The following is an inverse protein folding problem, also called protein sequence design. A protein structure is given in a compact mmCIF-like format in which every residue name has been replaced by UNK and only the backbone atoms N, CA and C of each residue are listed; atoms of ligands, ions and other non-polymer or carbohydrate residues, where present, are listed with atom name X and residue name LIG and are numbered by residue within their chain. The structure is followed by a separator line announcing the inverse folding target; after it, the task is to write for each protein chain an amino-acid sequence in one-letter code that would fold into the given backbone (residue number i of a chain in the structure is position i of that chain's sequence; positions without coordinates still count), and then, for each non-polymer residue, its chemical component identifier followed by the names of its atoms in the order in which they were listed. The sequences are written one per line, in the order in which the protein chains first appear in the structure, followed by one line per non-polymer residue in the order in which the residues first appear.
data_IF_272630607995
#
_entry.id   IF_272630607995
#
_cell.length_a   1.000
_cell.length_b   1.000
_cell.length_c   1.000
_cell.angle_alpha   90.00
_cell.angle_beta   90.00
_cell.angle_gamma   90.00
#
_symmetry.space_group_name_H-M   'P 1'
#
loop_
_entity.id
_entity.type
_entity.pdbx_description
1 polymer ?
#
# COMPACT_ATOMS: atom_id res chain seq x y z
N UNK A 1 9.78 -60.54 -10.60
CA UNK A 1 8.69 -59.18 -10.96
C UNK A 1 7.40 -59.75 -10.52
N UNK A 2 6.51 -61.11 -10.50
CA UNK A 2 5.36 -61.17 -9.17
C UNK A 2 5.18 -60.62 -7.67
N UNK A 3 6.45 -61.05 -7.52
CA UNK A 3 6.46 -61.17 -5.75
C UNK A 3 6.71 -59.29 -5.85
N UNK A 4 7.44 -58.95 -6.67
CA UNK A 4 7.84 -57.28 -6.40
C UNK A 4 6.27 -56.37 -6.38
N UNK A 5 5.57 -56.94 -7.93
CA UNK A 5 3.95 -56.60 -7.91
C UNK A 5 3.27 -56.74 -6.84
N UNK A 6 3.05 -57.88 -5.89
CA UNK A 6 2.29 -58.33 -5.28
C UNK A 6 3.00 -57.66 -3.58
N UNK A 7 4.13 -57.12 -3.61
CA UNK A 7 4.78 -56.66 -1.85
C UNK A 7 4.11 -55.19 -2.15
N UNK A 8 3.96 -54.75 -3.36
CA UNK A 8 3.40 -53.09 -3.84
C UNK A 8 2.06 -52.98 -3.26
N UNK A 9 1.21 -54.15 -3.68
CA UNK A 9 -0.03 -54.39 -3.94
C UNK A 9 -0.32 -53.91 -2.12
N UNK A 10 -0.01 -55.01 -1.58
CA UNK A 10 0.32 -55.19 -0.38
C UNK A 10 0.21 -53.93 0.61
N UNK A 11 1.06 -52.93 0.36
CA UNK A 11 1.62 -51.81 0.78
C UNK A 11 1.43 -50.27 -0.22
N UNK A 12 0.43 -50.86 -0.80
CA UNK A 12 -0.28 -49.92 -1.43
C UNK A 12 -0.48 -48.49 -0.57
N UNK A 13 -1.33 -48.15 0.96
CA UNK A 13 -0.81 -47.00 1.53
C UNK A 13 0.33 -46.43 2.20
N UNK A 14 1.05 -47.20 2.02
CA UNK A 14 2.62 -46.85 1.78
C UNK A 14 3.49 -46.26 1.06
N UNK A 15 3.03 -46.61 -0.46
CA UNK A 15 2.99 -46.36 -1.72
C UNK A 15 2.53 -44.91 -1.72
N UNK A 16 1.61 -44.84 -1.60
CA UNK A 16 0.51 -43.87 -1.52
C UNK A 16 1.04 -42.24 -0.93
N UNK A 17 1.33 -42.81 0.43
CA UNK A 17 2.25 -41.36 0.73
C UNK A 17 3.52 -40.91 0.99
N UNK A 18 4.44 -42.32 0.25
CA UNK A 18 5.87 -42.22 0.41
C UNK A 18 5.85 -41.11 -1.55
N UNK A 19 4.81 -41.13 -2.54
CA UNK A 19 4.61 -40.92 -3.82
C UNK A 19 4.17 -39.10 -3.47
N UNK A 20 3.60 -38.83 -2.64
CA UNK A 20 2.74 -38.13 -2.06
C UNK A 20 3.68 -37.19 -1.44
N UNK A 21 4.16 -37.74 -0.16
CA UNK A 21 5.60 -36.95 0.12
C UNK A 21 6.68 -36.49 -1.02
N UNK A 22 6.81 -37.34 -1.61
CA UNK A 22 7.78 -37.01 -2.50
C UNK A 22 7.57 -35.74 -3.31
N UNK A 23 6.60 -35.98 -4.33
CA UNK A 23 5.36 -34.74 -4.86
C UNK A 23 5.93 -33.44 -4.10
N UNK A 24 5.27 -33.54 -2.73
CA UNK A 24 5.63 -32.26 -1.99
C UNK A 24 6.82 -31.85 -1.63
N UNK A 25 7.81 -32.70 -1.35
CA UNK A 25 9.09 -32.29 -1.16
C UNK A 25 9.83 -31.91 -2.74
N UNK A 26 9.80 -32.35 -3.47
CA UNK A 26 10.10 -31.57 -4.73
C UNK A 26 9.18 -30.60 -5.10
N UNK A 27 7.90 -30.18 -5.24
CA UNK A 27 7.56 -28.93 -4.92
C UNK A 27 7.63 -27.93 -3.85
N UNK A 28 8.20 -28.04 -2.91
CA UNK A 28 8.76 -27.48 -2.03
C UNK A 28 10.43 -27.42 -2.32
N UNK A 29 11.09 -27.92 -2.85
CA UNK A 29 12.14 -27.51 -2.83
C UNK A 29 12.20 -26.34 -4.20
N UNK A 30 11.59 -27.04 -5.88
CA UNK A 30 11.49 -26.19 -6.58
C UNK A 30 11.17 -24.74 -6.36
N UNK A 31 9.96 -24.84 -5.18
CA UNK A 31 9.31 -23.19 -5.00
C UNK A 31 10.37 -22.81 -4.34
N UNK A 32 11.30 -23.37 -3.19
CA UNK A 32 12.92 -22.73 -2.36
C UNK A 32 13.42 -21.77 -3.50
N UNK A 33 13.66 -22.71 -4.40
CA UNK A 33 14.71 -22.42 -5.67
C UNK A 33 14.65 -21.20 -6.25
N UNK A 34 13.22 -20.99 -6.76
CA UNK A 34 12.72 -20.12 -7.18
C UNK A 34 12.64 -18.86 -6.48
N UNK A 35 12.45 -19.38 -5.10
CA UNK A 35 11.93 -17.87 -4.17
C UNK A 35 14.10 -16.92 -4.43
N UNK A 36 14.58 -17.72 -4.29
CA UNK A 36 16.25 -17.42 -4.19
C UNK A 36 17.01 -16.77 -5.95
N UNK A 37 16.29 -18.00 -6.59
CA UNK A 37 16.75 -17.65 -7.94
C UNK A 37 16.14 -16.15 -7.74
N UNK A 38 14.88 -15.74 -7.70
CA UNK A 38 14.15 -14.52 -7.97
C UNK A 38 15.14 -13.24 -6.76
N UNK A 39 15.84 -13.79 -5.48
CA UNK A 39 16.06 -12.80 -4.63
C UNK A 39 17.40 -12.63 -5.27
N UNK A 40 18.31 -13.49 -5.90
CA UNK A 40 19.72 -13.36 -6.31
C UNK A 40 19.55 -12.54 -8.02
N UNK A 41 18.27 -12.30 -8.01
CA UNK A 41 18.25 -11.40 -10.21
C UNK A 41 18.22 -10.00 -9.29
N UNK A 42 17.25 -9.89 -8.30
CA UNK A 42 17.34 -8.58 -7.76
C UNK A 42 18.30 -8.15 -6.70
N UNK A 43 18.87 -8.73 -6.60
CA UNK A 43 19.84 -8.51 -5.69
C UNK A 43 20.97 -7.62 -6.66
N UNK A 44 21.04 -8.17 -7.58
CA UNK A 44 22.00 -8.02 -9.15
C UNK A 44 21.74 -6.83 -9.45
N UNK A 45 20.40 -6.35 -9.34
CA UNK A 45 19.84 -4.90 -9.96
C UNK A 45 19.71 -4.00 -8.96
N UNK A 46 20.23 -4.18 -7.73
CA UNK A 46 19.92 -3.27 -6.38
C UNK A 46 21.59 -3.00 -6.57
N UNK A 47 22.22 -3.95 -6.45
CA UNK A 47 24.10 -3.73 -6.42
C UNK A 47 24.23 -3.29 -8.13
N UNK A 48 23.68 -2.72 -9.24
CA UNK A 48 24.13 -2.20 -10.34
C UNK A 48 23.86 -0.78 -10.06
N UNK A 49 22.39 -0.95 -8.71
CA UNK A 49 22.37 0.44 -8.59
C UNK A 49 23.67 1.85 -7.66
N UNK A 50 23.65 0.55 -6.82
CA UNK A 50 24.78 1.01 -5.91
C UNK A 50 26.04 1.26 -5.99
N UNK A 51 26.62 0.61 -7.40
CA UNK A 51 28.09 1.06 -7.98
C UNK A 51 27.96 2.41 -8.53
N UNK A 52 26.60 2.81 -8.90
CA UNK A 52 26.52 4.10 -9.55
C UNK A 52 28.11 5.18 -8.79
N UNK A 53 28.60 6.00 -9.17
CA UNK A 53 29.37 7.15 -8.41
C UNK A 53 28.51 8.08 -8.69
N UNK A 54 28.67 8.49 -6.91
CA UNK A 54 27.84 9.96 -6.60
C UNK A 54 28.90 11.35 -6.43
N UNK A 55 28.77 12.11 -7.26
CA UNK A 55 29.46 13.19 -6.85
C UNK A 55 30.24 13.32 -5.23
N UNK A 56 31.34 14.08 -4.79
CA UNK A 56 31.94 14.28 -3.87
C UNK A 56 30.81 15.46 -3.03
N UNK A 57 29.99 16.41 -3.54
CA UNK A 57 28.91 16.77 -2.57
C UNK A 57 27.81 16.37 -2.63
N UNK A 58 27.41 15.08 -3.16
CA UNK A 58 25.94 14.51 -2.86
C UNK A 58 26.10 13.23 -1.75
N UNK A 59 25.43 13.45 -0.65
CA UNK A 59 24.92 12.21 0.34
C UNK A 59 24.21 11.11 -0.12
N UNK A 60 24.62 10.28 0.19
CA UNK A 60 23.62 8.91 -0.46
C UNK A 60 22.28 8.92 0.23
N UNK A 61 21.43 8.66 -0.79
CA UNK A 61 19.54 8.92 -0.54
C UNK A 61 19.41 7.73 0.82
N UNK A 62 18.61 9.13 2.01
CA UNK A 62 18.40 8.69 3.27
C UNK A 62 16.75 7.81 2.91
N UNK A 63 17.04 7.24 3.69
CA UNK A 63 15.62 6.07 3.65
C UNK A 63 15.34 5.61 4.92
N UNK A 64 13.90 6.16 5.68
CA UNK A 64 13.60 5.81 6.73
C UNK A 64 12.43 4.67 6.50
N UNK A 65 12.81 3.13 7.42
CA UNK A 65 11.69 2.37 7.19
C UNK A 65 11.01 1.89 8.42
N UNK A 66 9.29 1.91 8.39
CA UNK A 66 8.59 1.75 9.36
C UNK A 66 8.15 0.84 9.29
N UNK A 67 7.90 -0.52 10.06
CA UNK A 67 8.15 -1.58 10.15
C UNK A 67 7.78 -2.27 11.37
N UNK A 68 6.28 -2.97 11.13
CA UNK A 68 5.00 -3.60 11.85
C UNK A 68 5.72 -5.32 12.38
N UNK A 69 6.21 -5.14 13.02
CA UNK A 69 6.10 -7.02 13.17
C UNK A 69 5.49 -7.82 13.37
N UNK A 70 4.13 -7.03 14.40
CA UNK A 70 3.14 -7.80 14.13
C UNK A 70 2.43 -8.11 13.36
N UNK A 71 2.45 -7.49 11.78
CA UNK A 71 1.84 -7.73 10.89
C UNK A 71 2.14 -9.01 10.33
N UNK A 72 0.94 -9.64 9.11
CA UNK A 72 0.72 -10.84 9.01
C UNK A 72 2.19 -12.68 9.72
N UNK A 73 1.01 -12.37 10.87
CA UNK A 73 1.78 -13.02 12.10
C UNK A 73 2.85 -13.49 12.46
N UNK A 74 3.29 -12.51 12.56
CA UNK A 74 4.75 -11.92 13.17
C UNK A 74 5.65 -12.51 11.90
N UNK A 75 5.41 -12.69 10.54
CA UNK A 75 6.77 -12.99 9.53
C UNK A 75 6.73 -11.54 8.90
N UNK A 76 6.27 -10.76 9.19
CA UNK A 76 6.88 -9.10 8.39
C UNK A 76 8.15 -8.88 8.52
N UNK A 77 9.09 -8.75 10.05
CA UNK A 77 10.49 -8.50 10.21
C UNK A 77 11.24 -9.87 9.51
N UNK A 78 10.90 -11.16 9.59
CA UNK A 78 11.72 -12.23 8.27
C UNK A 78 11.62 -12.01 7.07
N UNK A 79 10.48 -11.59 6.91
CA UNK A 79 10.19 -11.20 5.04
C UNK A 79 11.17 -9.77 4.62
N UNK A 80 10.94 -8.95 5.54
CA UNK A 80 11.66 -7.47 5.84
C UNK A 80 13.08 -7.91 5.02
N UNK A 81 13.72 -8.37 6.38
CA UNK A 81 15.40 -9.03 6.68
C UNK A 81 15.96 -9.86 5.07
N UNK A 82 14.87 -10.65 4.72
CA UNK A 82 15.73 -11.49 3.84
C UNK A 82 15.09 -11.43 2.39
N UNK A 83 14.25 -10.54 1.96
CA UNK A 83 14.10 -10.18 0.69
C UNK A 83 14.08 -8.52 0.41
N UNK A 84 13.74 -7.18 1.58
CA UNK A 84 13.89 -6.23 1.19
C UNK A 84 15.47 -5.43 1.75
N UNK A 85 15.31 -5.67 2.92
CA UNK A 85 16.94 -5.24 3.55
C UNK A 85 18.14 -5.16 3.00
N UNK A 86 18.22 -6.39 2.21
CA UNK A 86 20.05 -6.84 1.15
C UNK A 86 19.94 -5.60 -0.22
N UNK A 87 18.35 -5.67 -0.50
CA UNK A 87 18.59 -4.78 -1.89
C UNK A 87 18.50 -2.86 -1.88
N UNK A 88 18.26 -2.70 -0.09
CA UNK A 88 18.42 -1.09 0.15
C UNK A 88 19.95 -1.31 0.75
N UNK A 89 20.64 -2.24 1.27
CA UNK A 89 22.00 -2.08 1.31
C UNK A 89 22.89 -2.04 0.17
N UNK A 90 22.79 -3.05 -0.50
CA UNK A 90 23.54 -3.54 -1.91
C UNK A 90 23.13 -2.04 -2.44
N UNK A 91 22.08 -1.42 -2.59
CA UNK A 91 22.10 -0.37 -3.46
C UNK A 91 22.69 0.88 -3.01
N UNK A 92 23.35 1.05 -1.90
CA UNK A 92 23.79 1.94 -1.11
C UNK A 92 23.03 3.13 -0.74
N UNK A 93 21.95 2.76 0.06
CA UNK A 93 21.02 3.61 0.63
C UNK A 93 21.57 3.93 2.32
N UNK A 94 21.03 4.74 2.80
CA UNK A 94 21.02 5.06 4.43
C UNK A 94 20.02 4.45 4.97
N UNK A 95 19.71 3.65 5.38
CA UNK A 95 18.50 3.33 5.90
C UNK A 95 18.63 2.80 7.73
N UNK A 96 17.60 3.52 7.80
CA UNK A 96 16.88 3.79 9.48
C UNK A 96 15.72 2.86 9.65
N UNK A 97 15.72 1.86 10.14
CA UNK A 97 14.79 1.09 10.16
C UNK A 97 13.90 0.85 11.79
N UNK A 98 12.82 1.68 11.87
CA UNK A 98 12.19 2.27 13.46
C UNK A 98 11.00 0.76 13.43
N UNK A 99 10.90 0.13 13.89
CA UNK A 99 10.01 -0.91 14.54
C UNK A 99 8.96 -0.31 15.75
N UNK A 100 7.86 -0.46 14.83
CA UNK A 100 6.28 0.05 15.72
C UNK A 100 6.15 -1.37 16.74
N UNK A 101 6.09 -0.85 17.91
CA UNK A 101 5.49 -1.65 19.12
C UNK A 101 3.99 -1.36 19.26
N UNK A 102 3.28 -0.60 18.69
CA UNK A 102 1.86 -0.01 19.24
C UNK A 102 1.60 0.75 17.42
N UNK A 103 -0.27 0.46 18.06
CA UNK A 103 -0.58 1.62 17.19
C UNK A 103 -0.78 2.90 17.45
N UNK A 104 -0.54 3.49 16.56
CA UNK A 104 -0.37 4.99 16.37
C UNK A 104 1.12 5.82 16.75
N UNK A 105 2.10 4.83 16.83
CA UNK A 105 3.61 5.14 17.28
C UNK A 105 4.12 5.41 15.75
N UNK A 106 3.52 5.25 15.06
CA UNK A 106 4.21 5.00 13.32
C UNK A 106 3.75 6.71 13.42
N UNK A 107 2.52 7.19 13.24
CA UNK A 107 2.13 8.96 13.66
C UNK A 107 2.93 9.32 14.51
N UNK A 108 2.99 8.52 15.75
CA UNK A 108 3.81 9.52 16.23
C UNK A 108 5.15 10.66 16.05
N UNK A 109 6.41 9.50 15.40
CA UNK A 109 7.45 9.08 14.79
C UNK A 109 6.56 10.75 13.90
N UNK A 110 6.40 10.56 12.85
CA UNK A 110 6.04 11.38 11.72
C UNK A 110 6.16 12.21 12.59
N UNK A 111 5.88 13.21 13.37
CA UNK A 111 5.68 14.32 14.08
C UNK A 111 7.04 14.70 14.16
N UNK A 112 7.82 14.13 14.38
CA UNK A 112 9.14 14.00 15.25
C UNK A 112 10.51 14.39 13.80
N UNK A 113 10.44 13.44 13.01
CA UNK A 113 11.20 12.94 12.04
C UNK A 113 11.48 14.91 11.24
N UNK A 114 12.29 14.95 10.78
CA UNK A 114 12.69 16.07 9.95
C UNK A 114 13.03 15.92 8.59
N UNK A 115 12.76 17.24 8.13
CA UNK A 115 13.58 17.42 6.24
C UNK A 115 14.81 16.37 5.97
N UNK A 116 15.98 16.97 6.96
CA UNK A 116 17.59 16.51 7.17
C UNK A 116 17.81 14.85 7.36
N UNK A 117 16.68 14.03 8.27
CA UNK A 117 16.51 12.52 8.63
C UNK A 117 16.32 12.35 7.23
N UNK A 118 15.47 12.15 6.38
CA UNK A 118 14.93 11.55 5.74
C UNK A 118 14.45 12.11 4.17
N UNK A 119 14.80 11.45 2.94
CA UNK A 119 14.85 11.46 1.71
C UNK A 119 13.43 10.88 1.42
N UNK A 120 12.80 9.89 1.92
CA UNK A 120 11.73 8.88 1.47
C UNK A 120 11.47 8.15 2.63
N UNK A 121 10.25 8.14 3.11
CA UNK A 121 9.61 6.76 4.25
C UNK A 121 9.35 5.66 3.30
N UNK A 122 9.47 4.27 4.09
CA UNK A 122 9.12 3.54 3.43
C UNK A 122 8.31 2.63 4.79
N UNK A 123 6.94 2.23 4.26
CA UNK A 123 6.04 1.45 5.27
C UNK A 123 6.21 -0.23 4.86
N UNK A 124 7.10 -0.24 5.98
CA UNK A 124 6.68 -2.50 5.93
C UNK A 124 5.58 -2.87 6.70
N UNK A 125 4.61 -2.85 6.56
CA UNK A 125 3.45 -3.65 7.23
C UNK A 125 2.24 -3.90 6.20
N UNK A 126 0.91 -3.71 6.61
CA UNK A 126 -0.20 -3.81 5.87
C UNK A 126 -1.09 -2.89 5.58
N UNK A 127 -2.05 -2.49 4.82
CA UNK A 127 -2.87 -1.10 5.21
C UNK A 127 -3.32 -0.06 6.58
N UNK A 128 -2.99 -0.69 7.34
CA UNK A 128 -3.22 0.07 8.50
C UNK A 128 -2.22 0.83 8.79
N UNK A 129 -1.03 0.62 8.84
CA UNK A 129 0.12 0.55 8.90
C UNK A 129 0.17 2.07 8.21
N UNK A 130 0.20 1.69 7.00
CA UNK A 130 0.33 2.70 5.55
C UNK A 130 -1.04 3.84 5.94
N UNK A 131 -1.97 3.79 6.10
CA UNK A 131 -2.98 4.70 6.62
C UNK A 131 -2.30 5.32 7.74
N UNK A 132 -1.65 4.85 8.82
CA UNK A 132 -1.01 5.42 9.78
C UNK A 132 -0.09 6.21 9.68
N UNK A 133 1.05 6.11 8.91
CA UNK A 133 1.90 6.78 8.30
C UNK A 133 1.35 7.55 7.58
N UNK A 134 1.07 7.65 6.53
CA UNK A 134 -0.05 8.52 5.78
C UNK A 134 -0.90 10.03 6.85
N UNK A 135 -1.31 9.21 7.48
CA UNK A 135 -2.02 10.62 8.62
C UNK A 135 -1.48 10.89 9.16
N UNK A 136 -0.35 10.61 9.99
CA UNK A 136 0.48 11.45 10.28
C UNK A 136 1.46 12.82 9.46
N UNK A 137 1.55 12.17 8.22
CA UNK A 137 2.55 12.79 7.28
C UNK A 137 1.39 14.12 6.86
N UNK A 138 0.06 14.06 6.76
CA UNK A 138 -1.12 14.63 6.07
C UNK A 138 -1.05 15.70 7.41
N UNK A 139 -1.11 15.47 8.38
CA UNK A 139 -1.45 16.21 9.60
C UNK A 139 -0.27 17.32 10.13
N UNK A 140 0.64 16.75 9.58
CA UNK A 140 2.19 17.84 9.58
C UNK A 140 1.21 18.85 9.00
N UNK A 141 1.95 20.45 9.95
CA UNK A 141 1.63 21.84 9.67
C UNK A 141 2.56 21.78 8.44
N UNK A 142 3.71 21.16 8.59
CA UNK A 142 5.17 21.42 7.78
C UNK A 142 4.82 21.14 6.49
N UNK A 143 4.27 21.87 5.38
CA UNK A 143 4.00 21.52 3.60
C UNK A 143 4.78 21.11 3.52
N UNK A 144 5.84 21.88 3.35
CA UNK A 144 7.39 21.20 2.90
C UNK A 144 7.91 20.15 2.89
N UNK A 145 7.86 19.96 4.26
CA UNK A 145 7.96 18.34 4.51
C UNK A 145 6.76 17.61 3.73
N UNK A 146 5.74 17.39 4.03
CA UNK A 146 4.42 16.64 3.18
C UNK A 146 4.94 16.38 1.47
N UNK A 147 4.86 17.87 0.77
CA UNK A 147 5.48 17.75 -0.69
C UNK A 147 6.67 17.30 -0.97
N UNK A 148 7.91 17.55 -0.43
CA UNK A 148 9.13 16.67 -0.93
C UNK A 148 9.16 15.30 -0.24
N UNK A 149 8.74 14.63 0.47
CA UNK A 149 8.88 13.31 1.40
C UNK A 149 8.19 12.27 0.35
N UNK A 150 8.14 11.57 -0.43
CA UNK A 150 7.59 10.39 -1.21
C UNK A 150 7.47 9.37 -0.22
N UNK A 151 6.39 8.55 0.28
CA UNK A 151 6.23 7.33 0.54
C UNK A 151 6.36 5.74 -0.24
N UNK A 152 7.13 5.05 -0.14
CA UNK A 152 7.23 3.98 -0.47
C UNK A 152 6.30 2.60 0.22
N UNK A 153 6.06 1.59 -0.11
CA UNK A 153 4.89 0.86 0.15
C UNK A 153 5.84 -0.49 -0.24
N UNK A 154 6.05 -1.43 1.13
CA UNK A 154 6.42 -2.65 1.00
C UNK A 154 5.18 -3.86 1.62
N UNK A 155 4.99 -4.65 0.52
CA UNK A 155 3.65 -5.50 1.14
C UNK A 155 3.75 -7.09 1.87
N UNK A 156 3.50 -6.44 3.37
CA UNK A 156 3.63 -7.31 4.32
C UNK A 156 3.02 -7.82 4.96
N UNK A 157 2.01 -7.32 4.45
CA UNK A 157 0.43 -7.37 5.21
C UNK A 157 0.04 -8.61 4.66
N UNK A 158 -0.94 -9.19 5.28
CA UNK A 158 -2.35 -9.93 4.79
C UNK A 158 -3.05 -9.68 3.47
N UNK A 159 -3.53 -8.67 3.41
CA UNK A 159 -4.57 -7.92 2.72
C UNK A 159 -3.55 -6.74 1.04
N UNK A 160 -3.27 -6.22 1.81
CA UNK A 160 -1.88 -5.08 1.01
C UNK A 160 -3.34 -4.62 0.22
N UNK A 161 -4.32 -4.14 -0.21
CA UNK A 161 -4.90 -3.35 -0.91
C UNK A 161 -4.38 -2.43 -1.74
N UNK A 162 -3.55 -1.24 -0.86
CA UNK A 162 -3.30 -0.24 -1.57
C UNK A 162 -2.06 -1.00 -2.69
N UNK A 163 -1.00 -1.68 -2.22
CA UNK A 163 -0.34 -2.50 -2.61
C UNK A 163 -0.28 -3.31 -4.29
N UNK A 164 -1.81 -3.80 -4.51
CA UNK A 164 -2.28 -4.41 -5.27
C UNK A 164 -2.71 -3.66 -6.53
N UNK A 165 -3.05 -1.96 -6.32
CA UNK A 165 -3.29 -0.87 -7.06
C UNK A 165 -2.06 -0.10 -7.71
N UNK A 166 -0.89 -0.40 -7.17
CA UNK A 166 -0.03 0.15 -7.53
C UNK A 166 1.05 -1.13 -8.49
N UNK A 167 1.52 -1.86 -7.91
CA UNK A 167 1.95 -3.23 -8.81
C UNK A 167 1.35 -3.74 -9.29
N UNK A 168 1.51 -4.82 -10.27
CA UNK A 168 0.74 -5.94 -11.10
C UNK A 168 0.29 -6.91 -10.22
N UNK A 169 -0.39 -7.98 -10.18
CA UNK A 169 -0.65 -9.08 -9.54
C UNK A 169 0.16 -9.93 -9.58
N UNK A 170 1.27 -10.05 -8.80
CA UNK A 170 2.56 -11.32 -8.65
C UNK A 170 2.17 -12.47 -8.30
N UNK A 171 2.42 -13.64 -9.02
CA UNK A 171 1.93 -14.81 -7.82
C UNK A 171 3.11 -15.58 -6.63
N UNK A 172 4.04 -14.26 -6.81
CA UNK A 172 5.07 -15.15 -5.41
C UNK A 172 5.04 -13.72 -4.65
N UNK A 173 5.08 -13.66 -3.55
CA UNK A 173 4.73 -13.01 -2.76
C UNK A 173 6.14 -12.39 -2.17
N UNK A 174 7.44 -13.22 -2.75
CA UNK A 174 8.99 -12.86 -2.62
C UNK A 174 9.16 -11.93 -3.78
N UNK A 175 8.57 -12.02 -4.94
CA UNK A 175 8.40 -11.61 -6.43
C UNK A 175 8.14 -9.93 -5.70
N UNK A 176 6.77 -10.01 -5.57
CA UNK A 176 6.64 -8.71 -4.96
C UNK A 176 6.43 -7.74 -4.21
N UNK A 177 7.40 -8.29 -3.14
CA UNK A 177 8.06 -7.78 -1.89
C UNK A 177 9.98 -7.14 -2.53
N UNK A 178 10.59 -7.73 -3.38
CA UNK A 178 11.53 -7.24 -4.21
C UNK A 178 10.94 -6.47 -4.85
N UNK A 179 10.11 -6.82 -5.87
CA UNK A 179 9.74 -5.35 -6.58
C UNK A 179 9.47 -4.29 -6.02
N UNK A 180 8.34 -4.19 -4.92
CA UNK A 180 8.13 -2.85 -4.15
C UNK A 180 9.78 -2.21 -3.80
N UNK A 181 10.28 -3.57 -3.35
CA UNK A 181 11.75 -2.68 -2.81
C UNK A 181 12.71 -1.68 -4.22
N UNK A 182 12.92 -2.61 -4.92
CA UNK A 182 13.58 -2.46 -5.65
C UNK A 182 12.70 -1.01 -6.78
N UNK A 183 11.54 -0.63 -6.96
CA UNK A 183 10.89 0.71 -7.05
C UNK A 183 11.42 1.37 -6.36
N UNK A 184 11.50 1.49 -4.83
CA UNK A 184 11.82 2.60 -3.86
C UNK A 184 13.23 2.99 -4.56
N UNK A 185 14.48 1.64 -4.50
CA UNK A 185 15.69 1.93 -4.75
C UNK A 185 15.60 2.65 -6.07
N UNK A 186 14.74 2.52 -6.99
CA UNK A 186 15.07 3.24 -8.64
C UNK A 186 14.52 4.49 -8.62
N UNK A 187 13.75 4.95 -7.07
CA UNK A 187 12.93 6.15 -6.40
C UNK A 187 12.19 6.52 -7.42
N UNK A 188 11.12 5.31 -8.17
CA UNK A 188 9.68 5.72 -8.96
C UNK A 188 8.42 6.31 -8.48
N UNK A 189 8.32 7.61 -8.79
CA UNK A 189 7.05 7.78 -7.96
C UNK A 189 5.86 8.25 -9.04
N UNK A 190 4.56 8.04 -8.37
CA UNK A 190 3.32 8.23 -9.21
C UNK A 190 2.47 9.11 -8.16
N UNK A 191 1.85 9.80 -8.09
CA UNK A 191 0.72 10.62 -7.70
C UNK A 191 -0.38 9.88 -6.98
N UNK A 192 -0.85 9.35 -5.87
CA UNK A 192 -1.85 8.47 -5.53
C UNK A 192 -3.02 9.83 -5.11
N UNK A 193 -4.65 9.51 -5.56
CA UNK A 193 -5.57 10.25 -4.53
C UNK A 193 -6.12 9.37 -3.59
N UNK A 194 -6.08 10.49 -2.48
CA UNK A 194 -6.41 10.50 -0.88
C UNK A 194 -7.67 10.41 -0.40
N UNK A 195 -8.31 10.47 0.69
CA UNK A 195 -10.07 10.37 0.61
C UNK A 195 -9.52 11.09 2.66
N UNK A 196 -9.93 12.36 2.52
CA UNK A 196 -9.55 12.65 4.02
C UNK A 196 -11.52 12.89 4.81
N UNK A 197 -11.13 11.81 5.64
CA UNK A 197 -11.93 11.28 6.41
C UNK A 197 -12.55 12.06 8.26
N UNK A 198 -13.22 12.92 8.05
CA UNK A 198 -13.37 13.94 9.08
C UNK A 198 -14.47 13.58 10.39
N UNK A 199 -14.29 12.56 11.20
CA UNK A 199 -15.10 12.78 12.39
C UNK A 199 -16.28 13.81 12.89
N UNK A 200 -16.72 13.82 13.96
CA UNK A 200 -17.35 14.56 14.61
C UNK A 200 -16.37 15.70 15.27
N UNK A 201 -15.85 14.86 16.30
CA UNK A 201 -14.60 14.76 16.86
C UNK A 201 -13.87 15.88 16.31
N UNK A 202 -13.49 16.44 14.64
CA UNK A 202 -12.55 17.23 14.30
C UNK A 202 -11.34 16.47 13.46
N UNK A 203 -11.25 15.22 14.36
CA UNK A 203 -9.92 14.45 14.26
C UNK A 203 -10.28 13.95 12.30
N UNK A 204 -9.22 14.14 11.69
CA UNK A 204 -9.29 13.68 10.30
C UNK A 204 -8.36 13.00 9.87
N UNK A 205 -8.71 11.86 9.64
CA UNK A 205 -7.83 10.38 9.43
C UNK A 205 -8.01 10.47 7.45
N UNK A 206 -7.07 9.91 6.73
CA UNK A 206 -6.55 10.05 5.55
C UNK A 206 -6.60 8.18 5.53
N UNK A 207 -7.26 8.23 3.88
CA UNK A 207 -7.42 6.47 3.48
C UNK A 207 -7.06 7.06 1.91
N UNK A 208 -6.18 5.97 1.06
CA UNK A 208 -6.08 5.53 -0.08
C UNK A 208 -6.37 4.69 -0.68
N UNK A 209 -7.09 4.08 -0.02
CA UNK A 209 -7.78 2.64 -0.79
C UNK A 209 -9.28 2.71 -0.58
N UNK A 210 -9.99 2.43 0.49
CA UNK A 210 -11.55 2.31 0.98
C UNK A 210 -11.85 2.65 2.29
N UNK A 211 -12.67 2.94 2.51
CA UNK A 211 -13.63 3.09 3.82
C UNK A 211 -14.78 1.87 3.83
N UNK A 212 -14.84 0.90 4.30
CA UNK A 212 -15.88 -0.17 4.23
C UNK A 212 -16.85 -0.41 6.08
N UNK A 213 -18.17 0.30 5.61
CA UNK A 213 -18.88 -0.21 6.99
C UNK A 213 -19.98 -0.91 6.34
N UNK A 214 -19.71 -2.45 6.91
CA UNK A 214 -20.49 -3.81 6.97
C UNK A 214 -20.45 -4.70 7.62
N UNK A 215 -21.77 -5.26 7.62
CA UNK A 215 -21.17 -6.79 8.89
C UNK A 215 -20.50 -7.83 8.76
N UNK A 216 -20.11 -7.76 7.48
CA UNK A 216 -19.29 -8.58 7.32
C UNK A 216 -18.09 -8.09 7.51
N UNK A 217 -17.76 -6.94 7.70
CA UNK A 217 -16.29 -6.18 8.15
C UNK A 217 -15.98 -6.54 9.31
N UNK A 218 -17.35 -6.35 10.35
CA UNK A 218 -17.22 -6.72 11.83
C UNK A 218 -16.72 -8.63 12.26
N UNK A 219 -17.93 -9.39 11.33
CA UNK A 219 -17.18 -10.35 11.02
C UNK A 219 -15.88 -10.84 11.24
N UNK A 220 -15.53 -10.42 10.19
CA UNK A 220 -13.87 -10.25 9.68
C UNK A 220 -12.95 -10.25 10.93
N UNK A 221 -13.27 -9.15 11.53
CA UNK A 221 -12.26 -9.27 12.82
C UNK A 221 -12.33 -9.83 13.75
N UNK A 222 -13.47 -10.50 13.43
CA UNK A 222 -13.72 -11.69 14.96
C UNK A 222 -13.05 -13.12 14.51
N UNK A 223 -12.50 -13.01 13.50
CA UNK A 223 -11.92 -14.35 12.95
C UNK A 223 -10.62 -14.97 13.82
N UNK A 224 -9.93 -13.78 13.95
CA UNK A 224 -8.33 -14.35 14.84
C UNK A 224 -9.42 -15.14 15.73
N UNK A 225 -10.40 -14.80 16.58
CA UNK A 225 -11.08 -15.77 17.66
C UNK A 225 -11.39 -17.04 17.56
N UNK A 226 -11.85 -17.51 15.93
CA UNK A 226 -12.08 -19.01 15.57
C UNK A 226 -10.89 -19.33 15.44
N UNK A 227 -9.56 -19.34 15.65
CA UNK A 227 -8.03 -19.87 15.68
C UNK A 227 -8.66 -21.45 15.55
N UNK A 228 -9.32 -22.09 16.42
CA UNK A 228 -9.53 -23.14 16.48
C UNK A 228 -10.22 -24.30 15.53
N UNK A 229 -10.61 -23.62 14.86
CA UNK A 229 -11.12 -24.41 13.45
C UNK A 229 -10.40 -24.14 12.20
N UNK A 230 -8.96 -23.78 12.40
CA UNK A 230 -7.70 -23.66 11.35
C UNK A 230 -8.25 -23.42 10.24
N UNK A 231 -8.00 -24.23 9.08
CA UNK A 231 -8.77 -23.42 7.94
C UNK A 231 -10.43 -23.26 7.75
N UNK A 232 -11.17 -23.81 8.23
CA UNK A 232 -12.47 -23.72 8.24
C UNK A 232 -12.95 -22.37 9.08
N UNK A 233 -12.24 -21.54 9.95
CA UNK A 233 -12.28 -20.20 10.66
C UNK A 233 -12.87 -18.95 9.45
N UNK A 234 -12.15 -18.93 8.30
CA UNK A 234 -12.83 -18.36 7.21
C UNK A 234 -14.12 -17.82 7.19
N UNK A 235 -15.05 -19.72 6.79
CA UNK A 235 -15.95 -19.57 6.27
C UNK A 235 -17.06 -19.52 7.61
N UNK A 236 -16.74 -20.29 8.82
CA UNK A 236 -17.41 -20.07 9.75
C UNK A 236 -17.81 -19.33 11.00
N UNK A 237 -16.56 -18.12 10.62
CA UNK A 237 -16.95 -16.50 11.36
C UNK A 237 -18.82 -16.20 10.45
N UNK A 238 -18.38 -16.45 8.79
CA UNK A 238 -19.55 -15.63 8.64
C UNK A 238 -20.76 -16.19 8.63
N UNK A 239 -20.85 -17.61 8.73
CA UNK A 239 -21.84 -18.24 9.42
C UNK A 239 -22.48 -18.15 10.55
N UNK A 240 -21.39 -18.21 11.16
CA UNK A 240 -21.95 -17.52 12.81
C UNK A 240 -22.32 -16.13 12.62
N UNK A 241 -21.92 -14.92 12.12
CA UNK A 241 -22.09 -13.93 12.01
C UNK A 241 -23.66 -13.85 11.25
N UNK A 242 -24.00 -14.04 10.41
CA UNK A 242 -25.47 -14.58 9.67
C UNK A 242 -26.18 -15.00 10.55
N UNK A 243 -25.92 -16.75 11.13
CA UNK A 243 -26.87 -16.92 12.43
C UNK A 243 -27.38 -16.03 13.73
N UNK A 244 -26.36 -15.36 13.77
CA UNK A 244 -26.80 -14.33 15.09
C UNK A 244 -27.49 -13.55 14.68
N UNK A 245 -27.18 -12.43 13.48
CA UNK A 245 -28.48 -11.55 12.73
C UNK A 245 -28.37 -11.56 11.29
N UNK A 246 -29.65 -11.94 11.31
CA UNK A 246 -30.20 -12.07 9.74
C UNK A 246 -31.58 -11.53 9.15
N UNK A 247 -31.70 -10.63 8.87
CA UNK A 247 -31.16 -10.06 7.39
C UNK A 247 -30.07 -8.78 8.57
N UNK A 248 -28.54 -8.61 7.71
CA UNK A 248 -27.92 -7.56 8.14
C UNK A 248 -28.51 -6.64 7.28
N UNK A 249 -29.20 -5.71 8.53
CA UNK A 249 -29.79 -4.51 7.65
C UNK A 249 -28.61 -3.18 8.33
N UNK A 250 -28.02 -2.03 7.51
CA UNK A 250 -27.57 -1.01 7.59
C UNK A 250 -28.60 -0.05 7.03
N UNK A 251 -28.63 0.94 7.65
CA UNK A 251 -29.53 2.19 7.61
C UNK A 251 -29.15 3.14 7.35
N UNK A 252 -28.78 4.03 6.41
CA UNK A 252 -27.90 5.15 6.36
C UNK A 252 -28.26 6.37 5.31
N UNK A 253 -27.97 7.75 6.07
CA UNK A 253 -28.50 8.48 5.10
C UNK A 253 -27.13 9.27 4.72
N UNK A 254 -26.77 9.49 3.59
CA UNK A 254 -25.85 9.97 2.35
C UNK A 254 -26.06 10.92 2.08
N UNK A 255 -25.42 12.29 2.29
CA UNK A 255 -25.22 13.64 1.48
C UNK A 255 -24.24 13.74 0.48
N UNK A 256 -24.18 13.69 -0.63
CA UNK A 256 -23.34 13.58 -1.54
C UNK A 256 -23.55 15.32 -2.79
N UNK A 257 -22.03 15.23 -3.12
CA UNK A 257 -22.10 16.37 -4.49
C UNK A 257 -21.74 15.69 -5.28
N UNK A 258 -21.95 15.79 -6.88
CA UNK A 258 -21.27 15.55 -7.80
C UNK A 258 -20.22 15.56 -8.35
N UNK A 259 -19.14 15.08 -9.13
CA UNK A 259 -18.00 15.51 -9.32
C UNK A 259 -17.97 16.71 -10.23
N UNK A 260 -17.62 17.73 -10.37
CA UNK A 260 -17.58 19.05 -12.03
C UNK A 260 -16.44 18.68 -12.50
N UNK A 261 -16.36 18.72 -13.51
CA UNK A 261 -15.23 18.63 -14.72
C UNK A 261 -14.46 20.15 -14.85
N UNK A 262 -14.87 20.86 -14.03
CA UNK A 262 -14.42 22.55 -13.78
C UNK A 262 -15.45 23.80 -14.33
N UNK A 263 -15.84 24.52 -13.23
CA UNK A 263 -16.93 25.37 -13.80
C UNK A 263 -16.43 26.38 -12.57
N UNK A 264 -17.03 27.91 -13.43
CA UNK A 264 -17.02 28.95 -12.20
C UNK A 264 -17.12 29.27 -11.31
N UNK A 265 -18.16 28.22 -10.79
CA UNK A 265 -18.28 28.30 -9.67
C UNK A 265 -16.97 27.16 -8.32
N UNK A 266 -17.01 26.44 -9.15
CA UNK A 266 -15.82 25.39 -8.29
C UNK A 266 -14.66 26.07 -8.58
N UNK A 267 -14.30 27.05 -9.22
CA UNK A 267 -12.45 27.58 -9.45
C UNK A 267 -12.17 28.50 -7.98
N UNK A 268 -11.28 28.01 -7.22
CA UNK A 268 -10.60 28.81 -6.29
C UNK A 268 -9.49 29.60 -7.33
N UNK A 269 -9.75 31.11 -6.24
CA UNK A 269 -8.52 31.40 -6.92
C UNK A 269 -7.03 31.21 -6.67
N UNK A 270 -6.43 31.08 -8.03
CA UNK A 270 -5.03 30.72 -7.87
C UNK A 270 -4.34 31.22 -6.42
N UNK A 271 -3.66 30.49 -6.02
CA UNK A 271 -2.70 31.41 -4.84
C UNK A 271 -1.96 32.45 -5.37
N UNK A 272 -1.37 33.52 -4.96
CA UNK A 272 -0.83 34.49 -5.88
C UNK A 272 0.39 34.10 -5.88
N UNK A 273 0.88 34.15 -7.74
CA UNK A 273 2.18 33.85 -7.89
C UNK A 273 3.14 35.26 -7.79
N UNK A 274 3.76 33.96 -6.83
CA UNK A 274 5.01 35.64 -6.66
C UNK A 274 5.63 35.71 -7.37
N UNK A 275 5.83 37.01 -8.24
CA UNK A 275 6.32 37.35 -8.92
C UNK A 275 7.67 37.31 -8.44
N UNK A 276 9.00 36.15 -8.91
CA UNK A 276 10.23 36.68 -8.81
C UNK A 276 11.01 37.24 -9.38
N UNK A 277 11.59 38.37 -9.14
CA UNK A 277 12.16 39.54 -9.55
C UNK A 277 13.08 38.71 -10.80
N UNK A 278 12.88 39.03 -11.93
CA UNK A 278 13.87 38.43 -12.95
C UNK A 278 14.86 39.22 -13.15
N UNK A 279 16.23 39.11 -12.57
CA UNK A 279 17.18 39.60 -12.92
C UNK A 279 17.24 39.80 -14.82
N UNK A 280 18.29 40.43 -14.85
CA UNK A 280 18.62 40.68 -16.30
C UNK A 280 19.45 39.37 -16.74
N UNK A 281 20.17 38.66 -16.30
CA UNK A 281 20.71 37.01 -16.46
C UNK A 281 19.84 36.26 -16.94
N UNK A 282 18.51 36.44 -16.78
CA UNK A 282 17.66 35.43 -17.02
C UNK A 282 17.14 35.45 -18.65
N UNK A 283 17.91 36.43 -19.35
CA UNK A 283 17.30 35.72 -20.66
C UNK A 283 18.35 35.21 -20.95
N UNK A 284 19.31 35.01 -20.83
CA UNK A 284 20.43 33.64 -20.85
C UNK A 284 19.68 32.34 -20.57
N UNK A 285 18.86 31.80 -19.87
CA UNK A 285 18.45 30.10 -19.60
C UNK A 285 17.05 30.34 -20.51
N UNK A 286 17.09 29.26 -21.00
CA UNK A 286 16.02 28.31 -22.27
C UNK A 286 14.78 28.81 -21.24
N UNK A 287 13.74 28.82 -22.05
CA UNK A 287 12.63 29.21 -21.62
C UNK A 287 11.59 28.04 -20.44
N UNK A 288 11.17 28.38 -19.39
CA UNK A 288 10.93 26.99 -18.71
C UNK A 288 9.39 26.34 -19.60
N UNK A 289 9.89 25.08 -19.28
CA UNK A 289 8.76 24.57 -20.11
C UNK A 289 7.26 24.44 -19.97
N UNK A 290 6.76 24.78 -21.52
CA UNK A 290 5.05 25.51 -21.25
C UNK A 290 4.06 24.70 -20.53
N UNK A 291 4.00 25.42 -19.23
CA UNK A 291 2.92 24.64 -18.71
C UNK A 291 1.95 24.38 -19.68
N UNK A 292 1.05 23.05 -18.90
CA UNK A 292 -0.02 22.69 -20.04
C UNK A 292 -0.60 23.81 -19.98
N UNK A 293 -1.73 24.13 -20.96
CA UNK A 293 -3.00 25.09 -21.55
C UNK A 293 -3.78 25.10 -20.29
N UNK A 294 -3.99 25.68 -18.89
CA UNK A 294 -4.88 26.03 -18.34
C UNK A 294 -6.11 26.76 -19.18
N UNK A 295 -7.01 25.45 -18.78
CA UNK A 295 -8.19 24.99 -19.21
C UNK A 295 -8.91 26.53 -18.61
N UNK A 296 -9.59 27.24 -19.29
CA UNK A 296 -10.53 28.74 -18.50
C UNK A 296 -11.33 28.26 -18.63
N UNK A 297 -12.42 27.87 -17.30
CA UNK A 297 -13.25 27.65 -16.56
C UNK A 297 -14.06 29.01 -16.55
N UNK A 298 -13.98 29.38 -16.22
CA UNK A 298 -14.86 30.87 -16.38
C UNK A 298 -15.96 31.28 -16.99
N UNK A 299 -16.31 30.75 -18.48
CA UNK A 299 -17.37 30.29 -18.47
C UNK A 299 -18.30 29.26 -19.16
N UNK A 300 -17.97 28.06 -18.21
CA UNK A 300 -18.21 27.29 -18.13
C UNK A 300 -19.39 27.23 -16.82
N UNK A 301 -20.57 27.26 -16.79
CA UNK A 301 -22.01 26.92 -15.71
C UNK A 301 -22.19 25.60 -15.49
N UNK A 302 -21.85 25.38 -14.58
CA UNK A 302 -22.41 24.09 -14.14
C UNK A 302 -23.73 23.92 -13.20
N UNK A 303 -24.91 23.88 -13.23
CA UNK A 303 -26.09 24.65 -12.53
C UNK A 303 -25.90 23.45 -11.16
N UNK A 304 -25.50 22.42 -11.80
CA UNK A 304 -25.53 21.08 -10.94
C UNK A 304 -23.77 21.63 -9.99
N UNK A 305 -23.33 21.76 -10.09
CA UNK A 305 -22.19 22.27 -9.18
C UNK A 305 -22.33 22.93 -7.98
N UNK A 306 -21.88 21.96 -6.82
CA UNK A 306 -22.32 22.19 -5.11
C UNK A 306 -24.12 22.01 -4.56
N UNK A 307 -24.43 20.95 -5.32
CA UNK A 307 -25.61 20.71 -5.28
C UNK A 307 -25.82 20.02 -4.46
N UNK A 308 -26.18 19.49 -3.25
CA UNK A 308 -26.39 18.30 -2.16
C UNK A 308 -27.66 17.50 -2.42
N UNK A 309 -27.13 16.12 -2.88
CA UNK A 309 -28.12 15.59 -3.14
C UNK A 309 -28.50 14.26 -1.89
N UNK A 310 -29.50 13.93 -1.46
CA UNK A 310 -29.89 13.42 0.01
C UNK A 310 -29.98 11.67 -0.48
N UNK A 311 -29.54 10.71 -0.07
CA UNK A 311 -29.67 9.49 -0.04
C UNK A 311 -30.29 8.16 1.19
N UNK A 312 -31.24 7.91 0.89
CA UNK A 312 -31.48 6.94 2.20
C UNK A 312 -31.04 5.24 1.43
N UNK A 313 -30.47 5.23 2.68
CA UNK A 313 -29.77 3.56 1.67
C UNK A 313 -30.22 2.66 2.94
N UNK A 314 -30.82 1.30 2.56
CA UNK A 314 -30.98 0.45 3.42
C UNK A 314 -30.10 -1.03 2.73
N UNK A 315 -28.98 -1.24 3.19
CA UNK A 315 -28.30 -2.57 2.76
C UNK A 315 -27.58 -3.14 3.43
N UNK A 316 -26.51 -4.12 3.35
CA UNK A 316 -26.21 -5.04 3.97
C UNK A 316 -24.54 -4.08 4.04
N UNK A 317 -23.67 -4.19 3.32
CA UNK A 317 -22.56 -3.60 3.15
C UNK A 317 -22.71 -2.33 2.80
N UNK A 318 -21.81 -0.56 3.11
CA UNK A 318 -22.04 0.47 1.97
C UNK A 318 -19.98 0.45 2.09
N UNK A 319 -19.68 0.68 0.89
CA UNK A 319 -18.01 0.64 0.45
C UNK A 319 -17.93 2.16 -0.26
N UNK A 320 -16.79 3.03 0.02
CA UNK A 320 -16.53 4.29 -0.46
C UNK A 320 -15.07 3.87 -0.80
N UNK A 321 -15.27 3.78 -2.62
CA UNK A 321 -13.86 3.40 -3.31
C UNK A 321 -12.92 5.27 -3.64
N UNK A 322 -11.66 4.46 -3.77
CA UNK A 322 -10.90 5.93 -4.05
C UNK A 322 -10.81 5.22 -5.86
N UNK A 323 -10.08 6.35 -6.69
CA UNK A 323 -9.82 6.07 -8.06
C UNK A 323 -9.09 5.24 -7.89
N UNK A 324 -7.91 5.16 -6.75
CA UNK A 324 -7.04 4.08 -7.36
C UNK A 324 -7.47 2.88 -7.25
N UNK A 325 -8.77 2.44 -7.02
CA UNK A 325 -9.12 0.86 -7.16
C UNK A 325 -9.84 0.77 -8.12
N UNK A 326 -11.07 2.26 -8.30
CA UNK A 326 -11.79 1.73 -9.23
C UNK A 326 -11.43 1.56 -10.80
N UNK A 327 -10.04 2.10 -11.41
CA UNK A 327 -9.24 2.20 -12.53
C UNK A 327 -8.60 0.28 -12.88
N UNK A 328 -8.90 -0.20 -11.63
CA UNK A 328 -8.02 -1.82 -11.47
C UNK A 328 -8.99 -2.77 -11.57
N UNK A 329 -10.69 -2.45 -11.26
CA UNK A 329 -11.23 -3.28 -11.22
C UNK A 329 -12.21 -3.10 -12.75
N UNK A 330 -12.10 -1.96 -13.23
CA UNK A 330 -13.20 -2.00 -14.83
C UNK A 330 -11.60 -2.07 -16.09
N UNK A 331 -10.40 -2.80 -15.69
CA UNK A 331 -9.85 -3.13 -16.64
C UNK A 331 -9.34 -5.05 -16.39
#
# INVERSE_FOLDING_TARGET
MAKVVKKLQDNWKKLVLFSGASAYGVKYATNKYEELDIRRQYCKKAQAYGQQCLYPNENPRKVTVFLNPAANNRKCTQLFDKNAAPLFHLAGLDVTVIKTEREGQAKAYMDVIGLEDTDAIVVAGGDGTVAEVMTGLLRRKDQDFVKRISIGILPLGETNSLARSIFSDTASQVRWICESALAVVEGLKRPIDLMAITGNEGKTVYAASSIQWSHFRDAETTKSKYWYFGPLKHRWTYVWATVKKWPPELKARLSYILPCSGCSKCETPPPPEEKKQRGWLSFLLPPPKKKEPVKDYAHIINEECGVEHKLDVNTSELTVLSSNLLEKQLS
#
